data_IF_644293748118
#
_entry.id   IF_644293748118
#
_cell.length_a   1.000
_cell.length_b   1.000
_cell.length_c   1.000
_cell.angle_alpha   90.00
_cell.angle_beta   90.00
_cell.angle_gamma   90.00
#
_symmetry.space_group_name_H-M   'P 1'
#
loop_
_entity.id
_entity.type
_entity.pdbx_description
1 polymer ?
#
# COMPACT_ATOMS: atom_id res chain seq x y z
N UNK A 1 -29.68 44.39 -29.83
CA UNK A 1 -28.83 43.99 -29.00
C UNK A 1 -29.21 42.76 -27.77
N UNK A 2 -30.18 42.07 -28.18
CA UNK A 2 -30.43 41.06 -26.44
C UNK A 2 -30.58 39.29 -27.24
N UNK A 3 -29.76 39.56 -28.20
CA UNK A 3 -29.83 37.67 -28.94
C UNK A 3 -28.15 37.65 -28.46
N UNK A 4 -27.38 38.06 -28.49
CA UNK A 4 -25.93 37.98 -28.16
C UNK A 4 -25.92 37.74 -26.40
N UNK A 5 -26.46 38.22 -25.77
CA UNK A 5 -27.42 38.00 -24.10
C UNK A 5 -27.23 36.46 -23.55
N UNK A 6 -28.52 36.19 -24.43
CA UNK A 6 -28.97 34.70 -24.26
C UNK A 6 -27.52 33.87 -24.26
N UNK A 7 -26.81 33.67 -26.17
CA UNK A 7 -26.12 32.75 -26.29
C UNK A 7 -24.50 33.02 -25.77
N UNK A 8 -24.43 33.80 -24.99
CA UNK A 8 -23.51 34.30 -23.95
C UNK A 8 -23.55 33.19 -23.16
N UNK A 9 -25.11 33.18 -21.76
CA UNK A 9 -25.86 32.33 -21.21
C UNK A 9 -25.74 31.17 -21.13
N UNK A 10 -25.93 30.66 -22.41
CA UNK A 10 -25.83 29.22 -23.03
C UNK A 10 -24.76 28.46 -23.35
N UNK A 11 -23.87 29.54 -23.02
CA UNK A 11 -22.09 29.25 -23.34
C UNK A 11 -21.97 28.61 -21.89
N UNK A 12 -22.13 29.70 -20.92
CA UNK A 12 -21.80 29.58 -19.83
C UNK A 12 -22.16 28.31 -19.09
N UNK A 13 -23.70 28.45 -19.14
CA UNK A 13 -24.09 27.06 -18.54
C UNK A 13 -23.84 25.66 -19.31
N UNK A 14 -23.44 25.48 -20.55
CA UNK A 14 -22.95 24.67 -21.27
C UNK A 14 -21.26 24.04 -20.60
N UNK A 15 -20.81 25.17 -20.20
CA UNK A 15 -19.33 25.10 -19.85
C UNK A 15 -19.57 24.50 -18.08
N UNK A 16 -20.39 24.75 -17.25
CA UNK A 16 -20.91 25.06 -15.74
C UNK A 16 -20.76 22.86 -15.79
N UNK A 17 -21.85 22.11 -16.85
CA UNK A 17 -22.11 21.11 -16.88
C UNK A 17 -20.59 20.15 -17.04
N UNK A 18 -19.25 20.69 -17.77
CA UNK A 18 -18.17 20.31 -17.53
C UNK A 18 -17.41 20.17 -16.16
N UNK A 19 -17.36 21.04 -15.46
CA UNK A 19 -17.36 21.74 -14.14
C UNK A 19 -18.21 20.70 -13.07
N UNK A 20 -19.00 19.82 -13.31
CA UNK A 20 -19.73 18.90 -12.40
C UNK A 20 -19.05 17.82 -12.48
N UNK A 21 -18.36 17.49 -13.86
CA UNK A 21 -17.52 16.04 -14.08
C UNK A 21 -16.62 15.76 -13.58
N UNK A 22 -16.15 15.47 -12.05
CA UNK A 22 -15.18 14.41 -11.64
C UNK A 22 -15.37 14.41 -9.92
N UNK A 23 -17.10 13.41 -10.00
CA UNK A 23 -16.97 13.19 -8.57
C UNK A 23 -17.02 11.62 -8.23
N UNK A 24 -16.13 11.08 -8.98
CA UNK A 24 -15.86 9.49 -9.09
C UNK A 24 -14.31 9.16 -8.77
N UNK A 25 -13.95 10.10 -7.62
CA UNK A 25 -12.87 9.28 -7.43
C UNK A 25 -13.29 8.19 -6.60
N UNK A 26 -13.41 7.20 -7.50
CA UNK A 26 -13.54 5.54 -7.04
C UNK A 26 -11.92 5.02 -6.58
N UNK A 27 -11.20 5.73 -5.85
CA UNK A 27 -9.43 5.78 -5.72
C UNK A 27 -9.03 5.97 -4.66
N UNK A 28 -10.39 6.76 -3.79
CA UNK A 28 -10.11 6.70 -2.18
C UNK A 28 -9.78 5.45 -1.57
N UNK A 29 -8.86 5.20 -1.46
CA UNK A 29 -7.98 4.03 -0.24
C UNK A 29 -8.25 2.83 -0.56
N UNK A 30 -7.65 2.24 -1.90
CA UNK A 30 -6.87 0.97 -2.14
C UNK A 30 -5.32 0.98 -1.09
N UNK A 31 -6.04 0.77 -0.01
CA UNK A 31 -4.67 0.16 1.32
C UNK A 31 -4.55 -0.95 1.32
N UNK A 32 -3.96 -1.93 1.23
CA UNK A 32 -3.62 -3.12 1.63
C UNK A 32 -2.88 -2.95 2.75
N UNK A 33 -3.17 -3.92 3.74
CA UNK A 33 -3.56 -3.61 5.27
C UNK A 33 -2.70 -5.30 5.28
N UNK A 34 -1.60 -5.38 5.76
CA UNK A 34 -1.10 -6.52 5.96
C UNK A 34 -1.39 -6.80 7.42
N UNK A 35 -2.15 -8.77 7.49
CA UNK A 35 -2.49 -8.66 8.69
C UNK A 35 -1.43 -9.62 9.62
N UNK A 36 -0.38 -10.06 8.45
CA UNK A 36 0.94 -10.93 9.34
C UNK A 36 2.28 -10.64 8.32
N UNK A 37 3.66 -10.07 8.96
CA UNK A 37 4.66 -9.99 8.73
C UNK A 37 5.08 -11.11 9.17
N UNK A 38 6.06 -11.91 8.26
CA UNK A 38 7.15 -12.98 8.37
C UNK A 38 8.61 -12.20 8.25
N UNK A 39 9.56 -12.54 9.36
CA UNK A 39 11.04 -12.06 8.99
C UNK A 39 11.93 -13.33 9.18
N UNK A 40 12.72 -13.67 8.50
CA UNK A 40 13.48 -14.48 8.33
C UNK A 40 14.92 -13.58 7.57
N UNK A 41 16.06 -14.07 8.52
CA UNK A 41 17.63 -14.46 8.20
C UNK A 41 17.69 -14.90 7.16
N UNK A 42 18.46 -14.80 5.98
CA UNK A 42 19.27 -16.06 4.91
C UNK A 42 20.44 -15.38 5.22
N UNK A 43 21.25 -16.74 4.68
CA UNK A 43 23.15 -17.07 4.86
C UNK A 43 23.56 -15.68 4.40
N UNK A 44 23.19 -15.07 3.41
CA UNK A 44 24.07 -13.55 3.48
C UNK A 44 23.92 -12.80 4.04
N UNK A 45 23.66 -12.72 4.98
CA UNK A 45 23.27 -11.64 6.23
C UNK A 45 22.23 -10.45 5.99
N UNK A 46 21.39 -11.34 4.87
CA UNK A 46 20.26 -10.34 4.60
C UNK A 46 19.05 -11.02 4.87
N UNK A 47 18.15 -9.69 5.27
CA UNK A 47 17.04 -10.20 5.68
C UNK A 47 15.66 -10.19 4.41
N UNK A 48 14.85 -11.46 4.77
CA UNK A 48 13.85 -11.93 3.94
C UNK A 48 11.98 -11.58 4.77
N UNK A 49 11.45 -10.49 3.93
CA UNK A 49 9.97 -10.04 4.35
C UNK A 49 9.37 -10.09 3.87
N UNK A 50 8.36 -10.81 4.27
CA UNK A 50 7.15 -11.42 3.69
C UNK A 50 6.10 -10.92 4.42
N UNK A 51 5.05 -9.94 3.67
CA UNK A 51 3.95 -9.36 3.76
C UNK A 51 2.75 -10.17 3.70
N UNK A 52 1.83 -10.32 4.33
CA UNK A 52 0.50 -11.42 3.96
C UNK A 52 -0.59 -10.21 4.27
N UNK A 53 -0.95 -10.11 2.84
CA UNK A 53 -2.31 -9.35 2.88
C UNK A 53 -3.49 -10.15 2.13
N UNK A 54 -4.82 -10.10 3.17
CA UNK A 54 -5.89 -10.64 2.55
C UNK A 54 -6.62 -8.99 1.97
N UNK A 55 -7.19 -9.73 0.79
CA UNK A 55 -7.67 -9.18 -0.65
C UNK A 55 -8.87 -10.09 -0.62
N UNK A 56 -9.59 -9.30 -0.93
CA UNK A 56 -11.10 -9.99 -1.59
C UNK A 56 -11.20 -9.08 -3.25
N UNK A 57 -11.00 -10.42 -4.01
CA UNK A 57 -11.33 -10.18 -5.06
C UNK A 57 -12.73 -10.89 -6.01
N UNK A 58 -13.90 -10.31 -6.32
CA UNK A 58 -15.63 -10.59 -7.17
C UNK A 58 -15.46 -11.39 -6.35
N UNK A 59 -15.78 -11.15 -4.47
CA UNK A 59 -16.53 -12.16 -3.75
C UNK A 59 -15.82 -13.35 -2.85
N UNK A 60 -14.68 -13.93 -3.56
CA UNK A 60 -14.07 -14.65 -2.95
C UNK A 60 -12.80 -13.77 -2.09
N UNK A 61 -12.32 -14.87 -1.06
CA UNK A 61 -11.55 -14.52 -0.11
C UNK A 61 -10.12 -14.57 -0.80
N UNK A 62 -8.97 -13.91 -1.29
CA UNK A 62 -8.26 -14.29 -1.77
C UNK A 62 -7.39 -13.75 -1.17
N UNK A 63 -5.73 -14.56 -0.44
CA UNK A 63 -4.54 -13.60 0.00
C UNK A 63 -3.63 -13.55 -0.74
N UNK A 64 -2.87 -12.07 -1.02
CA UNK A 64 -1.82 -11.96 -1.64
C UNK A 64 -0.25 -11.75 -0.66
N UNK A 65 0.18 -12.51 -0.70
CA UNK A 65 1.88 -12.86 -0.11
C UNK A 65 2.90 -12.04 -1.27
N UNK A 66 2.99 -10.84 -0.38
CA UNK A 66 4.62 -10.19 -1.14
C UNK A 66 5.83 -10.61 -0.06
N UNK A 67 6.47 -10.82 -1.01
CA UNK A 67 8.27 -11.20 -0.41
C UNK A 67 8.99 -10.32 -1.12
N UNK A 68 10.03 -9.75 -0.07
CA UNK A 68 11.23 -8.71 -0.89
C UNK A 68 12.12 -9.25 0.47
N UNK A 69 13.51 -9.44 -0.07
CA UNK A 69 14.92 -8.84 0.72
C UNK A 69 15.52 -7.99 0.74
N UNK A 70 16.73 -7.60 1.37
CA UNK A 70 17.50 -6.80 2.03
C UNK A 70 18.15 -6.26 2.98
N UNK A 71 18.96 -5.53 3.09
CA UNK A 71 20.12 -5.81 4.74
C UNK A 71 19.53 -5.57 5.58
N UNK A 72 18.28 -4.68 5.41
CA UNK A 72 17.36 -4.11 7.23
C UNK A 72 16.26 -4.37 6.93
N UNK A 73 15.62 -4.48 7.54
CA UNK A 73 14.37 -5.24 8.06
C UNK A 73 13.22 -3.29 7.82
N UNK A 74 13.87 -2.38 8.24
CA UNK A 74 13.79 -0.84 8.08
C UNK A 74 13.49 -0.70 6.60
N UNK A 75 14.93 -0.75 5.32
CA UNK A 75 14.79 -0.72 4.16
C UNK A 75 14.18 -1.58 3.36
N UNK A 76 13.72 -2.69 3.44
CA UNK A 76 12.84 -3.91 3.12
C UNK A 76 11.44 -3.08 3.26
N UNK A 77 10.77 -2.88 4.35
CA UNK A 77 9.30 -1.92 4.50
C UNK A 77 8.91 -0.88 3.71
N UNK A 78 10.61 0.19 3.78
CA UNK A 78 10.46 1.09 2.68
C UNK A 78 10.13 0.89 1.38
N UNK A 79 10.67 -0.23 0.79
CA UNK A 79 10.78 -0.21 -0.48
C UNK A 79 9.58 -0.82 -0.48
N UNK A 80 8.67 -2.31 0.04
CA UNK A 80 7.39 -2.24 -0.02
C UNK A 80 6.74 -1.60 0.28
N UNK A 81 6.76 -0.64 0.51
CA UNK A 81 6.00 0.60 0.70
C UNK A 81 5.94 1.80 -0.52
N UNK A 82 6.91 1.28 -1.31
CA UNK A 82 7.48 2.06 -2.90
C UNK A 82 7.06 1.71 -4.08
N UNK A 83 7.18 0.42 -4.02
CA UNK A 83 7.02 -0.92 -5.15
C UNK A 83 5.74 -1.19 -4.86
N UNK A 84 4.68 -1.22 -3.96
CA UNK A 84 3.25 -1.45 -3.82
C UNK A 84 2.40 -0.53 -4.51
N UNK A 85 1.45 -1.32 -5.42
CA UNK A 85 0.60 0.16 -6.39
C UNK A 85 -0.28 0.70 -5.10
N UNK A 86 -0.68 0.04 -4.42
CA UNK A 86 -1.60 0.17 -2.90
C UNK A 86 -0.80 0.73 -1.71
N UNK A 87 -1.05 2.08 -1.14
CA UNK A 87 -0.66 2.35 -0.13
C UNK A 87 -0.80 0.84 1.54
N UNK A 88 0.36 0.74 1.54
CA UNK A 88 0.58 -0.15 3.10
C UNK A 88 0.57 0.22 4.66
N UNK A 89 -0.70 0.07 5.26
CA UNK A 89 -0.77 0.54 6.18
C UNK A 89 -0.45 -0.41 7.29
N UNK A 90 0.72 -0.55 7.61
CA UNK A 90 1.08 -1.48 8.89
C UNK A 90 0.60 -1.59 10.35
N UNK A 91 0.06 -0.55 10.54
CA UNK A 91 -1.04 -0.32 11.91
C UNK A 91 -1.76 -1.09 12.49
N UNK A 92 -2.32 -1.65 11.32
CA UNK A 92 -2.99 -2.75 12.00
C UNK A 92 -2.54 -4.66 11.72
N UNK A 93 -1.03 -4.55 11.52
CA UNK A 93 -0.66 -5.99 11.65
C UNK A 93 -1.05 -6.77 13.30
N UNK A 94 -1.48 -7.73 13.15
CA UNK A 94 -1.48 -8.56 14.47
C UNK A 94 -0.77 -9.36 14.56
N UNK A 95 0.42 -10.22 13.71
CA UNK A 95 1.35 -11.20 13.63
C UNK A 95 2.19 -10.71 13.07
N UNK A 96 3.54 -10.33 14.30
CA UNK A 96 4.89 -10.76 13.30
C UNK A 96 5.70 -12.18 13.58
N UNK A 97 6.15 -12.96 12.19
CA UNK A 97 6.87 -13.96 12.92
C UNK A 97 7.84 -13.71 12.80
N UNK A 98 9.06 -14.18 13.37
CA UNK A 98 10.65 -14.04 13.51
C UNK A 98 11.06 -15.32 13.59
N UNK A 99 11.85 -15.79 12.57
CA UNK A 99 12.01 -17.10 12.69
C UNK A 99 13.15 -17.45 13.25
N UNK A 100 13.54 -18.69 14.50
CA UNK A 100 14.16 -19.07 15.51
C UNK A 100 15.65 -18.75 15.67
N UNK A 101 15.93 -18.89 14.18
CA UNK A 101 17.54 -19.28 13.80
C UNK A 101 18.23 -18.20 13.88
N UNK A 102 17.45 -16.66 14.31
CA UNK A 102 17.98 -15.16 15.00
C UNK A 102 17.61 -14.92 15.51
N UNK A 103 16.00 -14.97 16.43
CA UNK A 103 15.68 -15.00 17.28
C UNK A 103 15.96 -15.22 18.40
N UNK A 104 16.95 -16.06 18.78
CA UNK A 104 17.71 -16.77 19.97
C UNK A 104 18.78 -15.49 20.47
N UNK A 105 19.27 -14.31 19.61
CA UNK A 105 20.13 -14.17 20.20
C UNK A 105 19.30 -12.22 20.26
N UNK A 106 19.91 -11.65 21.46
CA UNK A 106 19.43 -10.07 21.51
C UNK A 106 20.15 -9.38 20.63
N UNK A 107 21.55 -9.50 20.14
CA UNK A 107 21.97 -8.34 19.68
C UNK A 107 21.40 -8.37 18.27
N UNK A 108 21.25 -9.96 17.22
CA UNK A 108 20.68 -10.15 16.02
C UNK A 108 18.99 -9.60 15.83
N UNK A 109 18.36 -9.01 17.09
CA UNK A 109 17.49 -8.28 17.05
C UNK A 109 17.29 -6.89 16.93
N UNK A 110 18.50 -6.19 17.25
CA UNK A 110 18.95 -4.99 17.57
C UNK A 110 19.18 -4.60 15.81
N UNK A 111 20.08 -5.90 15.15
CA UNK A 111 20.65 -5.47 13.94
C UNK A 111 19.38 -5.35 12.90
N UNK A 112 18.46 -6.12 13.15
CA UNK A 112 17.20 -6.25 12.14
C UNK A 112 16.16 -4.88 12.05
N UNK A 113 16.52 -3.49 12.78
CA UNK A 113 15.78 -2.31 13.11
C UNK A 113 16.99 -1.24 12.49
N UNK A 114 17.75 -1.17 12.85
CA UNK A 114 19.20 -0.21 12.31
C UNK A 114 19.40 -0.60 10.96
#
# INVERSE_FOLDING_TARGET
MKKNRFFMSTIVLLSLIFLVGCWDIKEIDKRDIPLMIGIRKESDNQFKVTLYIPTTEKGSKISRTITQKGTNVSSILEQLKTNTEDALYYKQVRLILIQNNFAKDKADIGEMIL
#
